data_IF_233921414790
#
_entry.id   IF_233921414790
#
_cell.length_a   1.000
_cell.length_b   1.000
_cell.length_c   1.000
_cell.angle_alpha   90.00
_cell.angle_beta   90.00
_cell.angle_gamma   90.00
#
_symmetry.space_group_name_H-M   'P 1'
#
loop_
_entity.id
_entity.type
_entity.pdbx_description
1 polymer ?
#
# COMPACT_ATOMS: atom_id res chain seq x y z
N UNK A 1 -21.78 4.04 -2.61
CA UNK A 1 -21.39 3.17 -1.80
C UNK A 1 -20.61 2.44 -2.92
N UNK A 2 -21.58 2.23 -4.25
CA UNK A 2 -21.48 0.92 -4.94
C UNK A 2 -20.14 0.92 -5.63
N UNK A 3 -18.72 1.97 -5.48
CA UNK A 3 -17.71 1.63 -6.03
C UNK A 3 -16.82 0.89 -5.17
N UNK A 4 -17.30 1.04 -3.34
CA UNK A 4 -16.16 0.32 -2.50
C UNK A 4 -16.85 -1.11 -2.59
N UNK A 5 -18.07 -1.50 -3.17
CA UNK A 5 -18.97 -2.79 -2.26
C UNK A 5 -18.37 -3.25 -3.58
N UNK A 6 -18.09 -3.22 -5.01
CA UNK A 6 -17.98 -3.95 -6.38
C UNK A 6 -16.44 -4.06 -6.22
N UNK A 7 -16.25 -5.84 -6.63
CA UNK A 7 -14.65 -5.89 -7.46
C UNK A 7 -14.18 -5.22 -8.66
N UNK A 8 -13.10 -5.25 -9.02
CA UNK A 8 -12.69 -4.76 -10.58
C UNK A 8 -13.08 -5.26 -11.41
N UNK A 9 -13.30 -6.73 -11.16
CA UNK A 9 -14.14 -7.23 -12.30
C UNK A 9 -15.34 -7.23 -12.80
N UNK A 10 -16.28 -6.65 -11.66
CA UNK A 10 -17.80 -6.38 -11.46
C UNK A 10 -18.54 -8.02 -11.48
N UNK A 11 -17.68 -8.78 -10.31
CA UNK A 11 -18.45 -10.11 -10.45
C UNK A 11 -18.70 -10.43 -9.00
N UNK A 12 -17.75 -9.85 -8.08
CA UNK A 12 -18.16 -9.86 -6.60
C UNK A 12 -18.74 -8.89 -6.22
N UNK A 13 -20.16 -8.52 -5.46
CA UNK A 13 -20.50 -7.72 -4.39
C UNK A 13 -21.04 -7.41 -3.44
N UNK A 14 -20.26 -7.28 -2.57
CA UNK A 14 -20.39 -6.97 -1.27
C UNK A 14 -21.48 -5.82 -0.24
N UNK A 15 -21.87 -5.45 0.28
CA UNK A 15 -22.57 -5.17 1.17
C UNK A 15 -21.71 -4.59 2.32
N UNK A 16 -21.03 -3.05 2.57
CA UNK A 16 -20.32 -2.51 3.55
C UNK A 16 -21.31 -2.39 4.70
N UNK A 17 -21.17 -2.15 5.81
CA UNK A 17 -21.90 -1.37 7.25
C UNK A 17 -21.46 0.10 6.67
N UNK A 18 -20.38 0.47 6.81
CA UNK A 18 -19.79 1.69 6.07
C UNK A 18 -18.25 1.89 5.77
N UNK A 19 -18.31 3.03 4.84
CA UNK A 19 -16.87 3.42 4.24
C UNK A 19 -16.40 4.15 5.52
N UNK A 20 -15.28 4.13 5.57
CA UNK A 20 -14.29 5.61 6.38
C UNK A 20 -12.99 5.74 5.58
N UNK A 21 -12.53 7.26 5.75
CA UNK A 21 -11.71 7.29 4.46
C UNK A 21 -10.50 8.39 5.23
N UNK A 22 -10.08 7.62 6.22
CA UNK A 22 -8.77 8.40 7.19
C UNK A 22 -7.87 8.94 6.46
N UNK A 23 -7.45 10.38 7.14
CA UNK A 23 -6.39 11.27 6.38
C UNK A 23 -4.98 10.52 6.81
N UNK A 24 -5.02 10.73 8.01
CA UNK A 24 -3.71 10.31 8.54
C UNK A 24 -3.81 8.59 9.78
N UNK A 25 -2.61 8.04 10.08
CA UNK A 25 -2.04 6.90 10.45
C UNK A 25 -2.43 6.94 11.64
N UNK A 26 -2.68 8.15 12.31
CA UNK A 26 -3.20 8.10 13.75
C UNK A 26 -4.99 8.18 13.46
N UNK A 27 -6.07 8.63 12.34
CA UNK A 27 -6.88 8.47 12.22
C UNK A 27 -7.36 6.63 11.63
N UNK A 28 -6.44 5.96 11.26
CA UNK A 28 -6.21 4.65 10.79
C UNK A 28 -6.83 3.77 12.45
N UNK A 29 -5.65 4.26 13.34
CA UNK A 29 -5.45 3.32 14.37
C UNK A 29 -6.57 3.72 14.66
N UNK A 30 -7.48 5.48 15.09
CA UNK A 30 -8.52 5.02 15.62
C UNK A 30 -9.80 4.63 15.58
N UNK A 31 -9.76 4.16 14.30
CA UNK A 31 -10.89 3.18 13.39
C UNK A 31 -10.66 2.15 13.62
N UNK A 32 -9.57 1.49 13.67
CA UNK A 32 -9.36 -0.01 13.95
C UNK A 32 -9.57 -0.45 15.76
N UNK A 33 -9.60 0.73 16.83
CA UNK A 33 -9.84 0.15 17.89
C UNK A 33 -10.89 0.82 18.25
N UNK A 34 -11.41 1.52 17.58
CA UNK A 34 -13.57 1.93 17.42
C UNK A 34 -14.01 0.29 16.87
N UNK A 35 -13.42 -0.35 16.36
CA UNK A 35 -13.73 -1.49 15.42
C UNK A 35 -13.99 -2.76 15.85
N UNK A 36 -12.29 -3.12 16.89
CA UNK A 36 -11.94 -3.69 17.67
C UNK A 36 -13.10 -3.74 18.92
N UNK A 37 -13.40 -2.48 19.45
CA UNK A 37 -14.24 -2.26 20.44
C UNK A 37 -16.06 -3.16 20.18
N UNK A 38 -15.93 -2.80 19.10
CA UNK A 38 -17.52 -2.89 18.43
C UNK A 38 -17.22 -4.49 18.00
N UNK A 39 -16.07 -4.97 17.72
CA UNK A 39 -15.94 -6.49 16.97
C UNK A 39 -16.79 -6.51 15.59
N UNK A 40 -16.40 -5.28 14.96
CA UNK A 40 -16.72 -5.16 13.82
C UNK A 40 -15.60 -5.11 12.52
N UNK A 41 -15.79 -5.97 11.79
CA UNK A 41 -14.44 -6.86 10.53
C UNK A 41 -14.15 -5.59 9.68
N UNK A 42 -12.61 -5.22 9.55
CA UNK A 42 -12.70 -4.33 8.71
C UNK A 42 -12.13 -5.30 7.40
N UNK A 43 -12.39 -4.64 6.44
CA UNK A 43 -11.56 -4.57 4.73
C UNK A 43 -10.76 -2.93 4.48
N UNK A 44 -9.70 -3.55 4.55
CA UNK A 44 -8.90 -2.70 3.90
C UNK A 44 -8.79 -2.25 2.38
N UNK A 45 -8.84 -1.00 2.07
CA UNK A 45 -9.00 -0.90 0.31
C UNK A 45 -8.16 0.15 0.01
N UNK A 46 -7.27 -0.52 -0.72
CA UNK A 46 -6.15 0.80 -1.37
C UNK A 46 -7.33 1.13 -2.97
N UNK A 47 -6.48 1.12 -4.10
CA UNK A 47 -7.03 1.32 -5.63
C UNK A 47 -8.00 0.19 -5.83
N UNK A 48 -8.49 -0.70 -5.23
CA UNK A 48 -9.77 -2.04 -5.44
C UNK A 48 -8.98 -2.50 -7.04
N UNK A 49 -7.82 -2.76 -7.41
CA UNK A 49 -7.35 -3.58 -8.47
C UNK A 49 -7.35 -4.81 -8.45
N UNK A 50 -7.56 -5.42 -7.56
CA UNK A 50 -7.32 -6.68 -6.68
C UNK A 50 -8.25 -7.44 -7.72
N UNK A 51 -7.48 -8.67 -8.53
CA UNK A 51 -8.10 -9.82 -8.96
C UNK A 51 -9.29 -11.01 -8.13
N UNK A 52 -8.71 -11.13 -7.23
CA UNK A 52 -9.43 -11.77 -6.12
C UNK A 52 -10.06 -11.40 -5.22
N UNK A 53 -10.59 -10.63 -5.14
CA UNK A 53 -11.87 -9.70 -4.80
C UNK A 53 -11.79 -9.08 -2.92
N UNK A 54 -9.93 -9.27 -2.61
CA UNK A 54 -9.65 -9.39 -1.15
C UNK A 54 -10.03 -7.99 -0.66
N UNK A 55 -10.22 -7.18 -1.26
CA UNK A 55 -10.57 -5.73 -0.63
C UNK A 55 -11.69 -5.69 -1.32
N UNK A 56 -12.47 -5.97 -1.48
CA UNK A 56 -14.35 -5.92 -0.97
C UNK A 56 -15.09 -6.49 0.01
N UNK A 57 -15.70 -5.90 0.53
CA UNK A 57 -16.58 -7.03 1.56
C UNK A 57 -17.20 -7.44 1.53
N UNK A 58 -17.91 -8.35 2.22
CA UNK A 58 -18.97 -9.81 1.96
C UNK A 58 -20.34 -9.40 1.63
N UNK A 59 -21.05 -10.10 1.62
CA UNK A 59 -22.82 -9.66 1.50
C UNK A 59 -23.36 -9.70 2.57
N UNK A 60 -22.66 -9.33 3.90
CA UNK A 60 -23.36 -9.27 5.05
C UNK A 60 -23.97 -8.36 5.76
N UNK A 61 -23.19 -7.01 5.27
CA UNK A 61 -23.48 -5.83 5.79
C UNK A 61 -22.92 -5.27 7.02
N UNK A 62 -21.90 -6.14 7.68
CA UNK A 62 -21.31 -5.93 8.56
C UNK A 62 -20.06 -5.77 8.65
N UNK A 63 -19.35 -5.34 7.69
CA UNK A 63 -17.89 -5.28 7.46
C UNK A 63 -18.05 -3.54 7.51
N UNK A 64 -16.70 -2.97 8.12
CA UNK A 64 -16.60 -1.84 7.46
C UNK A 64 -15.13 -1.64 6.09
N UNK A 65 -15.82 -1.11 5.25
CA UNK A 65 -14.16 -0.46 4.30
C UNK A 65 -13.71 0.40 4.96
N UNK A 66 -12.07 0.38 5.19
CA UNK A 66 -11.72 0.74 5.33
C UNK A 66 -10.39 1.42 4.12
N UNK A 67 -10.91 3.09 3.52
CA UNK A 67 -10.01 3.13 2.28
C UNK A 67 -9.33 4.48 2.63
N UNK A 68 -7.73 3.95 2.35
CA UNK A 68 -6.43 4.84 1.87
C UNK A 68 -6.58 5.95 1.16
N UNK A 69 -7.28 6.26 0.42
CA UNK A 69 -7.77 7.61 -0.65
C UNK A 69 -7.12 8.51 -0.03
N UNK A 70 -7.71 8.86 0.94
CA UNK A 70 -6.95 10.17 1.29
C UNK A 70 -5.37 10.07 1.30
N UNK A 71 -4.98 9.79 2.23
CA UNK A 71 -3.68 8.82 2.50
C UNK A 71 -3.02 8.54 1.35
N UNK A 72 -2.44 10.17 0.34
CA UNK A 72 -2.05 9.57 -1.19
C UNK A 72 -0.40 10.69 -1.41
N UNK A 73 -0.27 11.02 -0.61
CA UNK A 73 1.30 12.07 -0.49
C UNK A 73 2.60 11.25 -0.35
N UNK A 74 3.25 11.85 -1.42
CA UNK A 74 4.93 11.64 -1.04
C UNK A 74 5.07 12.76 -0.76
N UNK A 75 5.68 11.89 0.70
CA UNK A 75 6.00 12.37 2.11
C UNK A 75 7.34 13.17 1.65
N UNK A 76 8.70 12.31 1.21
CA UNK A 76 10.25 12.83 0.93
C UNK A 76 10.35 12.32 0.05
N UNK A 77 11.54 12.65 -1.03
CA UNK A 77 12.24 11.93 -2.01
C UNK A 77 13.84 12.66 -1.43
N UNK A 78 14.55 11.23 -0.79
CA UNK A 78 15.91 11.48 -0.33
C UNK A 78 16.80 10.79 -2.05
N UNK A 79 17.26 11.76 -2.51
CA UNK A 79 18.25 11.62 -3.55
C UNK A 79 19.08 10.84 -3.37
N UNK A 80 20.13 11.41 -2.02
CA UNK A 80 21.57 11.05 -1.22
C UNK A 80 20.97 9.83 -1.42
N UNK A 81 20.23 9.01 -0.51
CA UNK A 81 19.77 7.84 -0.17
C UNK A 81 19.13 6.94 -1.01
N UNK A 82 18.51 7.95 -2.24
CA UNK A 82 18.02 6.76 -3.49
C UNK A 82 16.54 6.56 -2.76
N UNK A 83 15.85 7.25 -2.28
CA UNK A 83 14.43 6.34 -1.44
C UNK A 83 13.55 7.78 -1.85
N UNK A 84 12.19 6.97 -1.88
CA UNK A 84 10.49 8.10 -1.72
C UNK A 84 9.60 7.23 -0.64
N UNK A 85 9.69 8.19 0.31
CA UNK A 85 8.49 8.11 1.57
C UNK A 85 6.96 8.25 0.87
N UNK A 86 6.01 7.61 1.19
CA UNK A 86 5.02 7.72 0.44
C UNK A 86 4.11 7.27 1.43
N UNK A 87 2.65 8.39 1.32
CA UNK A 87 1.51 7.69 2.10
C UNK A 87 0.90 6.21 0.99
N UNK A 88 0.50 5.11 1.96
CA UNK A 88 -0.27 4.40 0.96
C UNK A 88 -1.19 3.95 0.21
N UNK A 89 -2.04 5.11 0.74
CA UNK A 89 -3.05 5.39 -0.81
C UNK A 89 -1.92 6.06 -1.91
N UNK A 90 -1.13 6.47 -2.01
CA UNK A 90 -0.08 7.01 -3.29
C UNK A 90 -0.43 6.38 -4.29
N UNK A 91 -1.00 6.72 -5.46
CA UNK A 91 -0.93 5.71 -6.85
C UNK A 91 0.05 5.57 -7.04
N UNK A 92 0.28 4.67 -7.74
CA UNK A 92 1.70 4.25 -8.61
C UNK A 92 2.01 4.80 -9.55
N UNK A 93 1.72 5.24 -10.55
CA UNK A 93 1.57 6.28 -11.57
C UNK A 93 2.04 7.94 -10.83
N UNK A 94 1.87 7.90 -9.78
CA UNK A 94 1.58 9.60 -9.04
C UNK A 94 3.43 9.25 -8.41
N UNK A 95 3.65 8.18 -7.56
CA UNK A 95 5.17 7.89 -7.39
C UNK A 95 6.41 7.92 -8.69
N UNK A 96 5.72 6.86 -9.51
CA UNK A 96 6.14 6.94 -10.72
C UNK A 96 6.96 8.47 -11.39
N UNK A 97 5.41 9.19 -11.50
CA UNK A 97 5.84 10.60 -12.29
C UNK A 97 7.16 11.66 -11.05
N UNK A 98 6.82 11.54 -9.60
CA UNK A 98 7.79 12.16 -8.65
C UNK A 98 9.16 11.67 -8.97
N UNK A 99 9.34 10.42 -9.12
CA UNK A 99 10.31 9.86 -9.18
C UNK A 99 11.06 10.40 -10.55
N UNK A 100 10.42 10.78 -11.93
CA UNK A 100 10.76 11.17 -12.94
C UNK A 100 11.18 12.64 -13.33
N UNK A 101 10.45 13.28 -12.60
CA UNK A 101 10.74 14.93 -12.60
C UNK A 101 11.87 14.93 -11.86
N UNK A 102 12.32 13.88 -10.72
CA UNK A 102 13.61 14.08 -10.03
C UNK A 102 14.74 13.56 -10.63
N UNK A 103 14.81 12.96 -11.72
CA UNK A 103 15.49 12.08 -12.55
C UNK A 103 15.75 10.90 -11.79
N UNK A 104 14.75 9.88 -11.45
CA UNK A 104 15.29 8.61 -10.87
C UNK A 104 14.32 7.84 -12.13
N UNK A 105 14.22 6.69 -11.37
CA UNK A 105 13.07 5.54 -12.10
C UNK A 105 12.73 4.72 -10.59
N UNK A 106 11.25 4.51 -10.90
CA UNK A 106 10.66 3.64 -9.81
C UNK A 106 10.04 2.23 -10.59
N UNK A 107 10.88 1.27 -10.55
CA UNK A 107 10.86 -0.22 -11.15
C UNK A 107 9.56 -0.28 -11.29
N UNK A 108 8.63 -0.54 -10.53
CA UNK A 108 7.63 -1.51 -10.35
C UNK A 108 6.71 -0.96 -11.76
N UNK A 109 6.50 -1.71 -12.76
CA UNK A 109 4.97 -1.21 -13.87
C UNK A 109 4.08 -2.90 -14.07
N UNK A 110 2.95 -2.02 -13.53
CA UNK A 110 1.59 -2.80 -13.58
C UNK A 110 0.80 -2.41 -14.64
N UNK A 111 -0.13 -3.10 -15.18
CA UNK A 111 -1.12 -2.76 -16.13
C UNK A 111 -1.77 -1.75 -14.99
N UNK A 112 -2.24 -1.92 -14.01
CA UNK A 112 -3.31 -1.25 -13.30
C UNK A 112 -2.18 0.37 -12.52
N UNK A 113 -1.16 0.87 -13.18
CA UNK A 113 -0.49 2.11 -12.69
C UNK A 113 -0.98 3.29 -12.24
N UNK A 114 -2.12 3.68 -12.91
CA UNK A 114 -2.66 4.83 -13.09
C UNK A 114 -4.03 4.76 -11.67
N UNK A 115 -4.12 3.51 -11.25
CA UNK A 115 -4.88 3.26 -10.50
C UNK A 115 -5.16 2.71 -8.55
N UNK A 116 -4.05 1.82 -9.04
CA UNK A 116 -2.98 0.67 -7.18
C UNK A 116 -2.52 1.72 -6.85
N UNK A 117 -2.43 1.29 -5.51
CA UNK A 117 -1.82 2.11 -4.32
C UNK A 117 -0.89 1.41 -4.29
N UNK A 118 0.27 2.06 -3.63
CA UNK A 118 1.29 1.82 -2.91
C UNK A 118 1.10 0.63 -2.16
N UNK A 119 0.34 1.34 -0.88
CA UNK A 119 0.10 0.12 0.10
C UNK A 119 -0.97 -0.93 -0.42
N UNK A 120 -1.31 -0.94 -1.41
CA UNK A 120 -2.01 -2.19 -2.20
C UNK A 120 -1.15 -3.34 -2.83
N UNK A 121 -0.65 -2.29 -3.59
CA UNK A 121 0.93 -3.14 -3.81
C UNK A 121 1.61 -4.34 -2.93
N UNK A 122 1.97 -3.24 -1.94
CA UNK A 122 2.85 -3.81 -0.95
C UNK A 122 1.60 -4.80 -0.04
N UNK A 123 0.38 -4.92 0.28
CA UNK A 123 -0.60 -5.72 0.95
C UNK A 123 -0.38 -7.61 -0.32
N UNK A 124 -0.17 -6.73 -1.45
CA UNK A 124 -0.27 -8.04 -2.45
C UNK A 124 0.63 -8.66 -2.83
N UNK A 125 2.04 -8.10 -2.26
CA UNK A 125 3.26 -8.26 -3.17
C UNK A 125 3.63 -8.05 -4.46
N UNK A 126 2.61 -7.34 -5.17
CA UNK A 126 2.42 -7.24 -6.82
C UNK A 126 3.87 -7.19 -7.16
N UNK A 127 3.61 -7.97 -8.43
CA UNK A 127 5.05 -7.97 -9.54
C UNK A 127 4.65 -7.14 -10.65
N UNK A 128 5.17 -7.42 -11.67
CA UNK A 128 5.01 -6.28 -12.67
C UNK A 128 5.74 -6.97 -13.66
N UNK A 129 6.29 -6.35 -15.15
CA UNK A 129 6.87 -6.55 -15.86
C UNK A 129 8.57 -6.53 -15.84
N UNK A 130 8.80 -6.17 -14.55
CA UNK A 130 10.63 -5.80 -14.50
C UNK A 130 11.32 -6.38 -13.36
N UNK A 131 10.27 -7.79 -12.71
CA UNK A 131 10.84 -8.33 -11.93
C UNK A 131 12.00 -9.15 -11.81
N UNK A 132 11.99 -9.40 -12.82
CA UNK A 132 13.64 -10.19 -13.11
C UNK A 132 14.84 -9.84 -12.51
N UNK A 133 14.81 -8.37 -13.19
CA UNK A 133 15.90 -6.92 -12.70
C UNK A 133 15.30 -6.65 -11.31
N UNK A 134 14.41 -6.10 -10.60
CA UNK A 134 14.10 -5.25 -9.36
C UNK A 134 13.51 -6.01 -8.47
N UNK A 135 12.90 -7.63 -8.40
CA UNK A 135 12.54 -7.62 -7.92
C UNK A 135 10.46 -7.61 -7.64
N UNK A 136 9.84 -8.39 -7.49
CA UNK A 136 8.59 -8.05 -6.94
C UNK A 136 8.45 -6.62 -5.91
N UNK A 137 7.61 -5.77 -5.56
CA UNK A 137 7.28 -4.78 -4.79
C UNK A 137 8.03 -4.83 -3.45
N UNK A 138 7.72 -6.19 -2.47
CA UNK A 138 8.84 -6.26 -1.69
C UNK A 138 10.35 -6.17 -1.32
N UNK A 139 11.13 -6.59 -2.51
CA UNK A 139 12.22 -6.18 -2.58
C UNK A 139 12.76 -4.68 -2.54
N UNK A 140 11.90 -3.90 -3.32
CA UNK A 140 11.50 -2.33 -3.14
C UNK A 140 11.21 -1.73 -1.88
N UNK A 141 10.92 -2.27 -1.06
CA UNK A 141 10.31 -1.88 0.14
C UNK A 141 11.33 -1.92 1.17
N UNK A 142 11.50 -0.43 1.37
CA UNK A 142 13.18 -0.54 3.02
C UNK A 142 12.48 -0.06 4.12
N UNK A 143 11.17 0.47 4.31
CA UNK A 143 10.59 0.98 5.53
C UNK A 143 8.86 0.54 5.01
N UNK A 144 8.25 0.58 6.52
CA UNK A 144 6.94 0.28 6.42
C UNK A 144 6.30 1.17 7.96
N UNK A 145 5.18 1.50 7.54
CA UNK A 145 4.45 2.33 8.58
C UNK A 145 2.97 1.23 8.25
N UNK A 146 2.89 0.55 9.65
CA UNK A 146 1.66 0.12 10.26
C UNK A 146 1.05 0.27 11.40
N UNK A 147 -0.66 0.14 10.84
CA UNK A 147 -1.61 -0.11 12.23
C UNK A 147 -1.65 -1.45 12.61
N UNK A 148 -1.26 -1.76 13.68
CA UNK A 148 -1.65 -3.26 13.63
C UNK A 148 -3.08 -3.59 14.28
N UNK A 149 -3.33 -4.98 13.99
CA UNK A 149 -4.78 -5.38 14.48
C UNK A 149 -5.28 -4.92 15.79
N UNK A 150 -4.29 -4.15 16.92
CA UNK A 150 -4.83 -3.73 18.22
C UNK A 150 -4.94 -1.57 17.96
N UNK A 151 -4.85 -1.80 17.34
CA UNK A 151 -4.77 -0.32 16.28
C UNK A 151 -3.21 0.78 16.62
N UNK A 152 -2.09 -0.15 17.38
CA UNK A 152 -0.96 0.44 17.73
C UNK A 152 -0.11 0.97 16.04
N UNK A 153 0.39 2.03 16.23
CA UNK A 153 1.24 2.56 14.98
C UNK A 153 2.65 1.61 14.91
N UNK A 154 2.74 0.87 14.45
CA UNK A 154 4.10 0.57 14.14
C UNK A 154 4.98 1.60 13.13
N UNK A 155 6.06 2.71 13.51
CA UNK A 155 6.79 3.11 12.30
C UNK A 155 7.91 2.21 12.20
N UNK A 156 8.61 2.05 11.22
CA UNK A 156 9.07 1.25 10.51
C UNK A 156 9.93 1.97 9.69
N UNK A 157 9.39 3.31 9.17
CA UNK A 157 9.76 4.27 7.93
C UNK A 157 11.27 4.71 7.90
N UNK A 158 11.88 3.45 8.11
CA UNK A 158 13.92 3.32 7.55
C UNK A 158 14.16 3.64 6.36
N UNK A 159 15.15 3.73 5.93
CA UNK A 159 15.79 3.72 4.64
C UNK A 159 16.72 3.40 4.70
N UNK A 160 16.99 2.38 5.80
CA UNK A 160 18.52 1.52 5.59
C UNK A 160 18.42 0.57 4.36
N UNK A 161 19.62 0.55 3.50
CA UNK A 161 19.41 -0.73 2.76
C UNK A 161 19.84 -1.95 3.82
N UNK A 162 21.17 -1.86 4.48
CA UNK A 162 21.18 -2.61 5.29
C UNK A 162 21.28 -2.47 7.00
N UNK A 163 20.27 -3.55 6.78
CA UNK A 163 19.69 -3.38 8.88
C UNK A 163 19.59 -4.81 9.23
N UNK A 164 20.88 -4.94 10.51
CA UNK A 164 20.85 -6.71 10.63
C UNK A 164 19.97 -6.45 12.59
N UNK A 165 19.64 -5.67 12.34
CA UNK A 165 18.92 -5.76 13.85
C UNK A 165 17.46 -6.30 13.64
N UNK A 166 17.67 -7.49 14.63
CA UNK A 166 16.57 -8.73 14.67
C UNK A 166 16.03 -8.87 13.26
N UNK A 167 14.75 -9.09 13.32
CA UNK A 167 14.14 -9.88 12.71
C UNK A 167 13.41 -8.43 11.97
N UNK A 168 13.44 -8.88 10.67
CA UNK A 168 12.30 -7.92 9.33
C UNK A 168 11.03 -8.13 9.61
N UNK A 169 10.36 -7.38 10.18
CA UNK A 169 9.25 -7.76 10.82
C UNK A 169 8.42 -6.96 9.03
N UNK A 170 9.14 -5.71 8.37
CA UNK A 170 8.05 -5.66 6.97
C UNK A 170 7.68 -6.85 6.51
N UNK A 171 8.42 -7.82 6.33
CA UNK A 171 8.11 -9.35 5.38
C UNK A 171 6.92 -9.89 5.75
N UNK A 172 6.83 -9.78 7.58
CA UNK A 172 5.07 -10.36 7.74
C UNK A 172 4.09 -9.96 7.32
N UNK A 173 3.68 -8.00 6.98
CA UNK A 173 2.78 -7.40 6.79
C UNK A 173 3.26 -6.95 5.23
N UNK A 174 4.17 -7.53 4.25
CA UNK A 174 3.96 -7.35 2.75
C UNK A 174 3.55 -8.96 2.37
N UNK A 175 2.88 -9.30 1.22
CA UNK A 175 1.81 -10.34 1.38
C UNK A 175 0.90 -10.38 1.87
N UNK A 176 0.82 -9.56 3.04
CA UNK A 176 -0.53 -10.25 4.43
C UNK A 176 -1.96 -9.67 4.00
N UNK A 177 -1.88 -9.11 2.56
CA UNK A 177 -2.88 -8.50 2.16
C UNK A 177 -4.12 -7.72 3.23
N UNK A 178 -3.75 -7.23 4.54
CA UNK A 178 -4.38 -6.33 5.61
C UNK A 178 -4.79 -7.15 6.29
N UNK A 179 -4.35 -8.48 6.48
CA UNK A 179 -5.02 -9.30 7.14
C UNK A 179 -4.13 -9.47 8.53
N UNK A 180 -2.88 -8.42 9.01
CA UNK A 180 -2.00 -8.54 9.78
C UNK A 180 -2.08 -7.30 10.12
N UNK A 181 -2.28 -6.11 9.57
CA UNK A 181 -2.58 -4.80 10.04
C UNK A 181 -2.60 -3.96 8.49
N UNK A 182 -2.60 -2.75 8.65
CA UNK A 182 -3.08 -1.75 7.54
C UNK A 182 -1.62 -1.03 7.37
N UNK A 183 -1.60 -1.15 5.79
CA UNK A 183 -0.29 -0.33 5.95
C UNK A 183 -0.34 1.23 5.56
N UNK A 184 0.34 2.22 6.42
CA UNK A 184 -0.13 3.53 6.06
C UNK A 184 0.89 4.46 5.25
N UNK A 185 2.26 3.79 5.21
CA UNK A 185 3.07 4.30 4.67
C UNK A 185 4.04 3.85 4.47
N UNK A 186 5.18 3.77 3.34
CA UNK A 186 6.13 3.09 3.01
C UNK A 186 7.32 4.25 2.52
N UNK A 187 8.11 3.37 2.76
CA UNK A 187 10.30 3.72 2.13
C UNK A 187 10.30 3.46 1.21
N UNK A 188 10.22 3.69 -0.40
CA UNK A 188 10.51 2.46 -1.08
C UNK A 188 12.44 3.08 -2.03
N UNK A 189 12.90 2.10 -2.01
CA UNK A 189 13.81 1.99 -2.94
C UNK A 189 13.59 2.85 -4.21
N UNK A 190 14.46 3.48 -4.83
CA UNK A 190 14.45 4.35 -6.25
C UNK A 190 15.66 3.98 -6.87
N UNK A 191 15.60 4.08 -8.55
CA UNK A 191 17.05 3.61 -8.92
C UNK A 191 17.78 4.75 -9.66
N UNK A 192 18.51 5.12 -9.89
CA UNK A 192 19.14 5.96 -10.92
C UNK A 192 17.95 5.82 -12.51
N UNK A 193 18.09 6.82 -13.30
CA UNK A 193 17.53 6.54 -14.92
C UNK A 193 18.16 5.77 -15.38
N UNK A 194 17.92 5.16 -16.62
CA UNK A 194 18.71 4.27 -17.62
C UNK A 194 19.12 5.49 -18.39
N UNK A 195 20.34 5.13 -18.99
CA UNK A 195 20.31 6.57 -20.05
C UNK A 195 20.13 5.96 -21.12
N UNK A 196 19.77 4.80 -21.90
CA UNK A 196 19.59 4.71 -23.39
C UNK A 196 18.83 3.09 -22.86
N UNK A 197 17.54 2.71 -23.84
CA UNK A 197 17.35 1.29 -23.82
C UNK A 197 17.45 1.14 -24.89
N UNK A 198 17.62 -0.13 -25.32
CA UNK A 198 17.98 -0.82 -26.87
C UNK A 198 17.77 -2.24 -26.82
N UNK A 199 16.84 -2.45 -28.12
CA UNK A 199 15.60 -3.23 -27.98
C UNK A 199 16.27 -4.40 -29.47
#
# INVERSE_FOLDING_TARGET
MVGWELDWRGRERGKALAVVRPATTQEVAEVVRACVLAKTPIVPQGGNTGMVAGSTPDASGTQVVLSLARMNKVRCLDAGNLTITVDAGCVLQTLQAECEKAGFLFPLSLASEGSCTIGGNLGTNAGGTQVVRYGNTRELCLGLEVVTAQGEIWDGLLGLRKDNTGYDLRHLFIGSEGTLGIITGATMQIHPRPRSQLT
#
